data_IF_140904746721
#
_entry.id   IF_140904746721
#
_cell.length_a   1.000
_cell.length_b   1.000
_cell.length_c   1.000
_cell.angle_alpha   90.00
_cell.angle_beta   90.00
_cell.angle_gamma   90.00
#
_symmetry.space_group_name_H-M   'P 1'
#
loop_
_entity.id
_entity.type
_entity.pdbx_description
1 polymer ?
#
# COMPACT_ATOMS: atom_id res chain seq x y z
N UNK A 1 -23.54 18.67 -8.45
CA UNK A 1 -23.20 18.16 -6.71
C UNK A 1 -22.60 16.46 -7.14
N UNK A 2 -21.78 16.40 -6.94
CA UNK A 2 -20.84 15.07 -6.70
C UNK A 2 -21.05 14.06 -5.15
N UNK A 3 -21.48 13.15 -5.46
CA UNK A 3 -20.99 11.98 -3.84
C UNK A 3 -20.60 11.33 -4.49
N UNK A 4 -19.42 10.49 -3.10
CA UNK A 4 -18.83 9.12 -3.59
C UNK A 4 -19.48 8.33 -2.14
N UNK A 5 -19.64 7.23 -2.22
CA UNK A 5 -19.95 6.39 -1.32
C UNK A 5 -19.01 5.24 -1.71
N UNK A 6 -18.90 3.99 -0.92
CA UNK A 6 -18.38 2.98 -0.70
C UNK A 6 -20.30 1.97 -1.28
N UNK A 7 -19.68 0.76 -1.80
CA UNK A 7 -20.89 0.28 -2.18
C UNK A 7 -21.42 -0.62 -1.33
N UNK A 8 -21.95 0.31 0.19
CA UNK A 8 -22.85 -0.70 0.60
C UNK A 8 -24.05 -0.39 0.58
N UNK A 9 -25.08 -1.58 1.28
CA UNK A 9 -25.86 -1.87 0.78
C UNK A 9 -27.29 -0.93 0.96
N UNK A 10 -26.94 0.21 2.28
CA UNK A 10 -27.65 0.74 2.38
C UNK A 10 -27.69 1.95 1.40
N UNK A 11 -25.99 2.74 0.84
CA UNK A 11 -26.42 3.05 0.55
C UNK A 11 -26.42 3.00 -1.27
N UNK A 12 -25.83 1.91 -1.79
CA UNK A 12 -26.77 1.77 -3.42
C UNK A 12 -28.59 1.70 -3.00
N UNK A 13 -29.03 0.93 -2.19
CA UNK A 13 -30.41 1.25 -2.17
C UNK A 13 -31.00 2.71 -2.05
N UNK A 14 -30.68 3.29 -1.09
CA UNK A 14 -31.13 4.98 -0.44
C UNK A 14 -30.41 5.66 -1.67
N UNK A 15 -29.39 6.02 -1.94
CA UNK A 15 -28.65 6.36 -3.19
C UNK A 15 -29.22 6.36 -4.36
N UNK A 16 -29.75 5.48 -5.03
CA UNK A 16 -30.71 4.54 -6.03
C UNK A 16 -32.31 5.35 -6.15
N UNK A 17 -32.68 5.22 -4.86
CA UNK A 17 -34.26 5.66 -4.77
C UNK A 17 -33.66 7.46 -4.86
N UNK A 18 -33.14 7.94 -3.95
CA UNK A 18 -32.80 9.42 -4.64
C UNK A 18 -32.17 9.83 -5.76
N UNK A 19 -31.84 9.87 -6.22
CA UNK A 19 -30.63 9.61 -7.65
C UNK A 19 -31.36 9.35 -9.02
N UNK A 20 -32.24 8.02 -8.67
CA UNK A 20 -32.81 6.92 -9.65
C UNK A 20 -31.38 6.52 -10.44
N UNK A 21 -31.86 5.35 -11.70
CA UNK A 21 -31.34 4.71 -11.87
C UNK A 21 -30.05 5.05 -12.70
N UNK A 22 -30.21 5.79 -13.56
CA UNK A 22 -28.74 6.80 -14.36
C UNK A 22 -28.46 7.66 -13.43
N UNK A 23 -28.69 7.89 -11.94
CA UNK A 23 -27.72 9.05 -10.98
C UNK A 23 -26.90 8.42 -10.08
N UNK A 24 -26.47 7.13 -10.58
CA UNK A 24 -25.54 6.60 -9.96
C UNK A 24 -24.27 5.70 -10.80
N UNK A 25 -23.25 6.01 -10.72
CA UNK A 25 -22.02 5.84 -11.85
C UNK A 25 -21.10 4.35 -10.77
N UNK A 26 -21.05 3.43 -10.56
CA UNK A 26 -20.33 2.49 -10.14
C UNK A 26 -19.27 2.53 -10.66
N UNK A 27 -17.75 3.16 -10.18
CA UNK A 27 -16.55 2.42 -10.07
C UNK A 27 -16.11 0.98 -10.58
N UNK A 28 -15.85 1.10 -11.08
CA UNK A 28 -15.24 -0.22 -12.08
C UNK A 28 -13.84 -0.64 -11.29
N UNK A 29 -13.95 -1.71 -10.46
CA UNK A 29 -12.75 -2.59 -10.02
C UNK A 29 -11.74 -3.13 -10.35
N UNK A 30 -11.73 -3.70 -11.90
CA UNK A 30 -10.90 -3.78 -12.80
C UNK A 30 -10.35 -2.49 -13.70
N UNK A 31 -11.10 -1.91 -13.74
CA UNK A 31 -10.13 -0.37 -13.90
C UNK A 31 -9.41 0.12 -13.07
N UNK A 32 -10.32 0.55 -12.30
CA UNK A 32 -8.82 1.26 -10.53
C UNK A 32 -8.04 -0.23 -9.99
N UNK A 33 -7.83 -1.36 -10.16
CA UNK A 33 -6.86 -2.34 -10.07
C UNK A 33 -5.64 -2.11 -11.26
N UNK A 34 -6.27 -1.68 -12.51
CA UNK A 34 -4.95 -1.42 -13.56
C UNK A 34 -4.65 -0.11 -13.32
N UNK A 35 -5.32 1.05 -12.90
CA UNK A 35 -4.72 2.21 -12.69
C UNK A 35 -3.55 2.23 -11.15
N UNK A 36 -4.32 0.93 -10.37
CA UNK A 36 -3.17 1.34 -9.18
C UNK A 36 -1.90 0.31 -10.08
N UNK A 37 -1.98 -0.94 -10.86
CA UNK A 37 -0.69 -1.32 -11.42
C UNK A 37 0.11 -0.11 -11.83
N UNK A 38 -0.64 0.75 -12.53
CA UNK A 38 -0.01 1.50 -13.09
C UNK A 38 1.08 2.77 -12.41
N UNK A 39 0.46 2.83 -11.10
CA UNK A 39 0.79 3.71 -10.26
C UNK A 39 2.06 3.39 -9.33
N UNK A 40 1.90 1.86 -8.70
CA UNK A 40 2.45 1.03 -8.29
C UNK A 40 4.43 0.87 -9.45
N UNK A 41 4.01 0.60 -10.67
CA UNK A 41 5.09 0.30 -11.43
C UNK A 41 5.74 1.98 -11.50
N UNK A 42 5.05 3.03 -11.57
CA UNK A 42 5.59 4.23 -11.74
C UNK A 42 6.20 4.57 -10.38
N UNK A 43 5.93 4.55 -9.21
CA UNK A 43 6.94 4.71 -8.45
C UNK A 43 8.39 3.24 -8.31
N UNK A 44 7.87 2.31 -8.48
CA UNK A 44 9.06 1.92 -8.67
C UNK A 44 10.16 2.23 -9.60
N UNK A 45 9.75 2.77 -10.76
CA UNK A 45 10.86 3.45 -11.47
C UNK A 45 11.22 4.55 -11.05
N UNK A 46 10.62 5.43 -10.53
CA UNK A 46 10.85 7.12 -10.49
C UNK A 46 11.33 7.31 -9.11
N UNK A 47 10.89 6.97 -8.25
CA UNK A 47 10.86 6.60 -6.66
C UNK A 47 12.35 6.41 -6.06
N UNK A 48 13.36 7.61 -5.31
CA UNK A 48 14.32 7.28 -5.59
C UNK A 48 14.91 6.00 -4.24
N UNK A 49 14.10 6.03 -2.92
CA UNK A 49 14.10 4.66 -2.29
C UNK A 49 13.82 3.69 -2.95
N UNK A 50 13.98 3.03 -4.02
CA UNK A 50 13.53 1.99 -5.19
C UNK A 50 14.81 1.94 -6.31
N UNK A 51 15.44 3.12 -6.14
CA UNK A 51 16.49 3.18 -7.41
C UNK A 51 17.74 2.04 -7.24
N UNK A 52 17.88 1.70 -5.81
CA UNK A 52 18.48 0.73 -5.42
C UNK A 52 18.41 -0.72 -6.36
N UNK A 53 17.17 -0.99 -6.63
CA UNK A 53 16.08 -1.91 -6.96
C UNK A 53 16.18 -2.47 -8.53
N UNK A 54 16.38 -1.43 -9.41
CA UNK A 54 16.14 -0.97 -10.46
C UNK A 54 17.58 -1.97 -11.47
N UNK A 55 18.25 -2.76 -10.80
CA UNK A 55 19.81 -3.32 -11.60
C UNK A 55 18.98 -4.92 -10.81
N UNK A 56 18.17 -5.22 -10.04
CA UNK A 56 17.42 -6.25 -9.47
C UNK A 56 15.78 -6.55 -10.56
N UNK A 57 15.51 -6.62 -11.41
CA UNK A 57 14.13 -6.85 -12.24
C UNK A 57 13.40 -7.87 -11.61
N UNK A 58 13.81 -8.77 -11.06
CA UNK A 58 13.22 -10.30 -10.24
C UNK A 58 12.77 -9.33 -9.12
N UNK A 59 13.06 -8.29 -8.19
CA UNK A 59 12.47 -7.69 -7.23
C UNK A 59 11.38 -6.74 -7.09
N UNK A 60 11.88 -5.96 -8.33
CA UNK A 60 11.09 -4.88 -8.84
C UNK A 60 9.93 -5.99 -9.51
N UNK A 61 9.82 -7.08 -9.86
CA UNK A 61 8.15 -7.90 -10.76
C UNK A 61 8.01 -8.27 -9.72
N UNK A 62 8.75 -9.08 -8.11
CA UNK A 62 7.75 -9.50 -7.23
C UNK A 62 7.39 -8.19 -6.37
N UNK A 63 7.81 -7.16 -6.60
CA UNK A 63 7.01 -6.46 -5.40
C UNK A 63 5.72 -5.67 -6.38
N UNK A 64 5.71 -5.77 -7.05
CA UNK A 64 4.90 -5.13 -8.06
C UNK A 64 3.76 -6.06 -8.32
N UNK A 65 4.02 -7.25 -8.70
CA UNK A 65 3.30 -8.32 -8.36
C UNK A 65 2.43 -8.73 -7.31
N UNK A 66 3.25 -8.43 -5.99
CA UNK A 66 2.45 -8.63 -4.66
C UNK A 66 1.81 -7.49 -3.90
N UNK A 67 2.18 -6.26 -4.49
CA UNK A 67 1.49 -5.38 -4.32
C UNK A 67 0.02 -5.26 -5.15
N UNK A 68 0.28 -5.41 -6.23
CA UNK A 68 -1.44 -5.41 -7.09
C UNK A 68 -2.20 -6.34 -6.98
N UNK A 69 -2.12 -7.43 -6.67
CA UNK A 69 -2.42 -8.55 -6.64
C UNK A 69 -3.19 -8.81 -4.99
N UNK A 70 -2.45 -7.81 -4.18
CA UNK A 70 -3.79 -7.14 -2.71
C UNK A 70 -4.43 -6.74 -2.66
N UNK A 71 -3.94 -5.46 -3.70
CA UNK A 71 -4.45 -3.89 -3.25
C UNK A 71 -5.97 -3.88 -3.12
N UNK A 72 -6.65 -4.87 -3.76
CA UNK A 72 -8.04 -4.83 -4.66
C UNK A 72 -9.05 -3.64 -4.62
N UNK A 73 -8.53 -2.73 -5.02
CA UNK A 73 -9.09 -1.30 -5.12
C UNK A 73 -8.52 -0.49 -4.69
N UNK A 74 -7.29 -0.50 -3.52
CA UNK A 74 -7.32 0.46 -2.53
C UNK A 74 -6.20 1.07 -2.94
N UNK A 75 -5.57 2.32 -3.43
CA UNK A 75 -4.69 2.85 -3.75
C UNK A 75 -3.78 3.11 -2.30
N UNK A 76 -5.01 3.05 -1.49
CA UNK A 76 -3.98 3.76 0.06
C UNK A 76 -3.31 2.77 0.53
N UNK A 77 -3.69 1.46 0.32
CA UNK A 77 -3.13 0.54 0.63
C UNK A 77 -2.17 0.04 0.23
N UNK A 78 -2.21 -0.05 -1.50
CA UNK A 78 -0.82 0.03 -2.09
C UNK A 78 0.37 1.07 -2.03
N UNK A 79 -0.05 2.32 -1.95
CA UNK A 79 0.50 3.52 -1.17
C UNK A 79 1.84 3.14 0.10
N UNK A 80 0.60 2.55 1.34
CA UNK A 80 1.24 2.31 2.43
C UNK A 80 2.20 1.10 2.01
N UNK A 81 2.51 0.25 1.39
CA UNK A 81 3.15 -0.88 1.03
C UNK A 81 4.23 -0.15 0.29
N UNK A 82 4.53 0.67 -0.27
CA UNK A 82 5.43 0.95 -1.13
C UNK A 82 6.54 1.56 -0.17
N UNK A 83 5.66 2.89 1.16
CA UNK A 83 5.93 3.76 1.81
C UNK A 83 6.81 2.57 3.05
N UNK A 84 6.61 1.72 3.30
CA UNK A 84 7.28 0.37 4.14
C UNK A 84 8.25 -0.40 3.43
N UNK A 85 8.08 -0.35 1.82
CA UNK A 85 9.20 -1.30 1.21
C UNK A 85 10.27 -0.11 0.92
N UNK A 86 10.04 0.77 0.91
CA UNK A 86 11.15 1.68 0.30
C UNK A 86 12.27 1.63 0.97
N UNK A 87 11.71 1.59 2.81
CA UNK A 87 13.44 1.36 3.83
C UNK A 87 13.67 0.10 4.06
N UNK A 88 13.61 -0.71 3.24
CA UNK A 88 14.27 -2.28 3.25
C UNK A 88 15.61 -2.07 2.30
N UNK A 89 16.48 -2.30 3.66
CA UNK A 89 18.23 -2.31 2.62
C UNK A 89 18.52 -3.17 1.83
N UNK A 90 18.30 -3.96 1.96
CA UNK A 90 18.55 -5.68 1.48
C UNK A 90 17.21 -6.49 0.40
N UNK A 91 17.99 -7.56 0.08
CA UNK A 91 17.00 -8.42 -0.75
C UNK A 91 15.73 -9.25 0.44
N UNK A 92 16.58 -9.49 1.47
CA UNK A 92 16.04 -10.52 2.68
C UNK A 92 14.91 -9.71 2.98
N UNK A 93 15.13 -8.20 3.49
CA UNK A 93 14.55 -7.56 4.04
C UNK A 93 13.26 -7.20 3.10
N UNK A 94 13.31 -6.72 1.52
CA UNK A 94 12.14 -6.58 1.16
C UNK A 94 11.22 -8.30 1.20
N UNK A 95 11.58 -9.15 1.01
CA UNK A 95 10.95 -10.31 1.33
C UNK A 95 10.57 -10.68 1.87
N UNK A 96 10.84 -10.59 3.92
CA UNK A 96 10.52 -10.63 5.12
C UNK A 96 9.04 -9.79 4.90
N UNK A 97 9.15 -8.19 4.71
CA UNK A 97 8.26 -7.09 4.35
C UNK A 97 7.00 -7.83 3.94
N UNK A 98 7.50 -8.35 2.43
CA UNK A 98 6.52 -9.01 1.50
C UNK A 98 5.31 -10.25 1.88
N UNK A 99 6.44 -10.73 3.26
CA UNK A 99 5.45 -11.83 3.56
C UNK A 99 4.83 -11.27 4.60
N UNK A 100 5.07 -10.36 5.37
CA UNK A 100 4.27 -9.75 6.59
C UNK A 100 3.24 -8.90 6.09
N UNK A 101 2.77 -8.43 4.72
CA UNK A 101 1.68 -7.90 3.82
C UNK A 101 0.00 -8.21 4.45
N UNK A 102 -0.37 -7.20 5.43
CA UNK A 102 -1.51 -7.44 5.84
C UNK A 102 -2.63 -7.92 4.71
N UNK A 103 -3.37 -9.11 4.94
CA UNK A 103 -4.28 -9.17 3.46
C UNK A 103 -5.65 -8.45 2.88
N UNK A 104 -5.49 -7.13 3.72
CA UNK A 104 -6.22 -5.91 3.73
C UNK A 104 -5.73 -4.77 4.70
N UNK A 105 -6.58 -3.67 4.35
CA UNK A 105 -6.54 -2.46 5.38
C UNK A 105 -7.40 -2.62 6.53
N UNK A 106 -8.70 -4.09 6.66
CA UNK A 106 -9.29 -4.29 7.82
C UNK A 106 -8.21 -4.97 9.20
N UNK A 107 -7.49 -5.43 8.78
CA UNK A 107 -6.18 -6.40 9.26
C UNK A 107 -5.39 -5.07 10.12
N UNK A 108 -5.28 -4.12 9.86
CA UNK A 108 -4.39 -2.72 10.08
C UNK A 108 -4.94 -1.94 11.69
N UNK A 109 -6.45 -2.33 11.40
CA UNK A 109 -7.17 -2.02 12.62
C UNK A 109 -6.67 -2.48 13.73
N UNK A 110 -5.52 -3.07 14.50
CA UNK A 110 -5.66 -4.12 15.21
C UNK A 110 -4.48 -3.85 15.93
N UNK A 111 -4.15 -3.49 17.33
CA UNK A 111 -3.06 -2.65 18.16
C UNK A 111 -2.02 -3.38 17.90
N UNK A 112 -1.88 -4.37 17.41
CA UNK A 112 -0.66 -5.45 16.69
C UNK A 112 -0.05 -4.30 15.99
N UNK A 113 -0.87 -3.81 14.70
CA UNK A 113 0.17 -2.98 13.35
C UNK A 113 0.75 -1.97 13.85
N UNK A 114 0.14 -1.01 15.20
CA UNK A 114 0.38 0.38 16.10
C UNK A 114 1.96 0.01 16.29
N UNK A 115 1.69 -0.98 16.63
CA UNK A 115 3.06 -1.53 17.59
C UNK A 115 4.18 -1.81 16.44
N UNK A 116 3.81 -2.30 15.48
CA UNK A 116 4.97 -2.62 14.27
C UNK A 116 5.11 -1.04 13.88
N UNK A 117 4.33 -0.15 13.49
CA UNK A 117 5.05 1.38 13.34
C UNK A 117 5.40 1.91 14.48
N UNK A 118 5.37 2.05 15.69
CA UNK A 118 6.06 2.46 16.98
C UNK A 118 7.42 1.61 16.87
N UNK A 119 7.44 0.37 16.94
CA UNK A 119 8.58 -0.64 17.08
C UNK A 119 9.76 -0.03 15.96
N UNK A 120 9.61 0.39 14.63
CA UNK A 120 10.20 0.87 13.87
C UNK A 120 10.73 2.33 14.06
N UNK A 121 9.73 2.95 14.81
CA UNK A 121 10.47 4.43 15.38
C UNK A 121 11.41 4.50 16.17
N UNK A 122 11.41 3.45 17.05
CA UNK A 122 12.24 2.99 18.50
C UNK A 122 13.88 2.80 18.03
N UNK A 123 13.96 1.68 16.86
CA UNK A 123 15.73 0.99 16.78
C UNK A 123 16.76 3.01 16.04
N UNK A 124 16.07 3.45 16.11
CA UNK A 124 17.36 4.59 15.42
C UNK A 124 17.86 5.61 16.62
N UNK A 125 18.22 4.82 17.75
CA UNK A 125 18.41 5.49 18.40
C UNK A 125 19.69 4.98 19.66
N UNK A 126 20.70 4.09 19.60
CA UNK A 126 21.46 3.65 20.32
C UNK A 126 22.77 3.05 19.77
N UNK A 127 23.70 4.18 19.38
CA UNK A 127 25.09 3.39 19.52
C UNK A 127 25.89 4.30 19.08
N UNK A 128 26.80 5.54 19.14
CA UNK A 128 28.17 5.43 19.46
C UNK A 128 28.67 5.94 20.59
N UNK A 129 28.70 5.31 21.97
CA UNK A 129 29.96 5.69 22.85
C UNK A 129 31.37 5.61 22.31
N UNK A 130 31.56 6.92 22.34
CA UNK A 130 33.69 6.95 21.91
C UNK A 130 34.19 7.31 23.36
N UNK A 131 34.86 6.47 24.19
CA UNK A 131 36.04 6.53 24.76
C UNK A 131 36.89 7.00 24.52
N UNK A 132 37.27 8.28 24.65
CA UNK A 132 39.10 8.17 24.82
C UNK A 132 39.77 8.65 24.07
N UNK A 133 40.26 9.77 23.83
CA UNK A 133 41.75 10.00 23.97
C UNK A 133 41.39 11.66 24.83
#
# INVERSE_FOLDING_TARGET
>A
MLLTSRPEYEFEHELGIVLGPEGCVPLSKTAINSDIRSYVEQRLDKDAGFQKWTTNPGIVKLVCDQITSKADGMFRWAACQLDSLENCLDREGIETELDSLPRDLNETESPSSILTVLKNTSYIGKGRGHRRR
#
